data_IF_256692635783
#
_entry.id   IF_256692635783
#
_cell.length_a   1.000
_cell.length_b   1.000
_cell.length_c   1.000
_cell.angle_alpha   90.00
_cell.angle_beta   90.00
_cell.angle_gamma   90.00
#
_symmetry.space_group_name_H-M   'P 1'
#
loop_
_entity.id
_entity.type
_entity.pdbx_description
1 polymer ?
#
# COMPACT_ATOMS: atom_id res chain seq x y z
N UNK A 1 12.44 6.16 -18.59
CA UNK A 1 11.48 7.09 -17.73
C UNK A 1 12.17 6.15 -16.28
N UNK A 2 12.31 6.81 -15.31
CA UNK A 2 13.22 6.57 -14.11
C UNK A 2 11.68 7.01 -12.93
N UNK A 3 11.65 6.04 -11.96
CA UNK A 3 10.34 5.80 -11.17
C UNK A 3 10.59 6.67 -10.40
N UNK A 4 12.08 6.47 -9.46
CA UNK A 4 12.45 7.04 -8.58
C UNK A 4 13.56 7.79 -8.81
N UNK A 5 13.44 8.67 -7.95
CA UNK A 5 14.93 9.67 -7.78
C UNK A 5 16.38 9.23 -7.24
N UNK A 6 17.38 9.20 -7.45
CA UNK A 6 18.54 9.02 -6.93
C UNK A 6 19.01 10.13 -5.91
N UNK A 7 18.28 11.04 -5.96
CA UNK A 7 18.79 12.11 -5.27
C UNK A 7 18.00 12.33 -3.56
N UNK A 8 16.85 11.54 -3.84
CA UNK A 8 15.46 11.87 -3.06
C UNK A 8 15.40 10.75 -2.27
N UNK A 9 15.57 10.30 -0.87
CA UNK A 9 15.07 9.96 0.52
C UNK A 9 13.39 9.29 0.21
N UNK A 10 14.04 8.16 1.13
CA UNK A 10 12.77 7.17 0.92
C UNK A 10 12.25 7.18 2.50
N UNK A 11 11.43 7.68 3.07
CA UNK A 11 10.73 7.42 4.14
C UNK A 11 9.54 6.38 4.39
N UNK A 12 9.76 5.77 5.72
CA UNK A 12 9.23 4.39 6.27
C UNK A 12 7.88 4.64 7.17
N UNK A 13 7.00 4.30 6.10
CA UNK A 13 5.43 4.99 6.84
C UNK A 13 4.94 3.46 6.86
N UNK A 14 4.03 3.25 7.65
CA UNK A 14 2.69 2.46 8.23
C UNK A 14 1.15 3.59 7.70
N UNK A 15 0.46 3.11 7.16
CA UNK A 15 -0.88 4.22 6.94
C UNK A 15 -1.71 3.22 7.04
N UNK A 16 -1.84 2.30 8.59
CA UNK A 16 -3.03 1.30 8.64
C UNK A 16 -2.95 0.93 9.95
N UNK A 17 -3.27 1.35 11.04
CA UNK A 17 -3.13 0.79 12.43
C UNK A 17 -5.00 1.44 13.27
N UNK A 18 -5.06 0.52 14.33
CA UNK A 18 -5.98 1.01 15.16
C UNK A 18 -5.78 1.27 16.73
N UNK A 19 -6.38 1.84 17.13
CA UNK A 19 -6.04 2.45 19.05
C UNK A 19 -7.26 2.15 19.25
N UNK A 20 -7.23 2.47 21.12
CA UNK A 20 -8.37 2.44 21.70
C UNK A 20 -9.54 3.19 21.55
N UNK A 21 -9.12 4.19 20.56
CA UNK A 21 -10.50 5.00 19.95
C UNK A 21 -11.36 4.07 18.98
N UNK A 22 -10.68 3.01 18.70
CA UNK A 22 -12.07 2.16 17.89
C UNK A 22 -11.53 0.30 19.00
N UNK A 23 -10.43 0.00 18.08
CA UNK A 23 -10.58 -1.37 18.55
C UNK A 23 -9.24 -2.17 18.46
N UNK A 24 -8.41 -1.48 18.59
CA UNK A 24 -7.06 -1.60 18.68
C UNK A 24 -6.62 -1.78 20.34
N UNK A 25 -6.20 -2.03 21.06
CA UNK A 25 -5.31 -2.63 22.05
C UNK A 25 -4.40 -1.59 22.97
N UNK A 26 -3.80 -0.45 21.74
CA UNK A 26 -2.59 0.38 22.45
C UNK A 26 -3.54 1.81 22.93
N UNK A 27 -3.24 2.69 23.60
CA UNK A 27 -3.95 4.40 23.54
C UNK A 27 -3.06 4.69 22.03
N UNK A 28 -3.35 6.09 21.78
CA UNK A 28 -2.88 6.34 20.38
C UNK A 28 -1.61 6.91 20.80
N UNK A 29 -0.83 7.31 22.03
CA UNK A 29 0.11 7.62 21.89
C UNK A 29 0.83 6.59 22.64
N UNK A 30 0.41 4.94 22.45
CA UNK A 30 1.34 4.31 22.86
C UNK A 30 1.84 3.65 21.58
N UNK A 31 0.61 3.46 20.97
CA UNK A 31 0.61 3.02 19.02
C UNK A 31 1.80 3.86 18.27
N UNK A 32 1.96 5.48 18.92
CA UNK A 32 2.98 6.31 17.72
C UNK A 32 4.05 5.88 18.48
N UNK A 33 4.18 5.91 19.96
CA UNK A 33 5.50 5.55 20.43
C UNK A 33 6.58 3.99 19.83
N UNK A 34 5.22 3.19 19.86
CA UNK A 34 5.52 1.62 19.42
C UNK A 34 6.05 1.72 17.68
N UNK A 35 5.72 2.53 16.80
CA UNK A 35 6.29 2.79 15.41
C UNK A 35 6.87 3.61 15.42
N UNK A 36 7.28 4.32 16.73
CA UNK A 36 8.37 5.40 16.27
C UNK A 36 9.83 4.33 17.21
N UNK A 37 9.45 3.36 17.84
CA UNK A 37 10.66 2.66 18.06
C UNK A 37 10.89 1.54 17.22
N UNK A 38 10.27 1.27 16.31
CA UNK A 38 10.34 0.60 15.44
C UNK A 38 10.90 1.53 14.16
N UNK A 39 11.06 2.20 14.16
CA UNK A 39 12.02 2.95 13.07
C UNK A 39 11.36 3.18 11.77
N UNK A 40 9.48 3.55 12.45
CA UNK A 40 8.98 3.97 11.11
C UNK A 40 9.23 5.71 11.47
N UNK A 41 9.23 6.50 10.35
CA UNK A 41 9.07 7.82 9.68
C UNK A 41 8.01 8.50 9.82
N UNK A 42 6.99 7.98 9.14
CA UNK A 42 5.45 8.24 9.02
C UNK A 42 4.33 7.58 9.71
N UNK A 43 3.44 8.18 10.11
CA UNK A 43 2.34 7.12 10.81
C UNK A 43 1.54 7.48 10.78
N UNK A 44 0.12 6.93 10.17
CA UNK A 44 -1.73 7.28 9.78
C UNK A 44 -1.90 6.15 11.05
N UNK A 45 -2.94 6.94 12.07
CA UNK A 45 -3.97 6.41 12.55
C UNK A 45 -5.12 6.20 12.04
N UNK A 46 -5.53 5.29 12.11
CA UNK A 46 -6.71 5.39 11.13
C UNK A 46 -7.62 4.77 11.57
N UNK A 47 -8.13 4.65 12.52
CA UNK A 47 -9.32 4.24 13.88
C UNK A 47 -10.88 4.37 13.09
N UNK A 48 -11.53 3.23 13.00
CA UNK A 48 -12.59 3.13 12.94
C UNK A 48 -13.91 4.21 12.99
N UNK A 49 -13.96 5.03 11.98
CA UNK A 49 -14.87 6.12 11.69
C UNK A 49 -14.50 7.43 12.62
N UNK A 50 -13.70 7.40 12.51
CA UNK A 50 -13.17 8.29 13.79
C UNK A 50 -11.38 8.96 13.39
N UNK A 51 -11.50 10.14 13.19
CA UNK A 51 -9.95 10.50 13.23
C UNK A 51 -9.09 10.93 14.30
N UNK A 52 -8.60 9.76 14.61
CA UNK A 52 -7.43 10.26 16.02
C UNK A 52 -6.60 11.43 15.58
N UNK A 53 -6.21 11.84 16.62
CA UNK A 53 -5.31 13.02 16.70
C UNK A 53 -4.11 12.96 17.88
N UNK A 54 -2.63 12.68 17.48
CA UNK A 54 -1.90 12.56 18.50
C UNK A 54 -0.75 13.65 18.69
N UNK A 55 -0.13 14.28 19.65
CA UNK A 55 0.31 15.29 19.98
C UNK A 55 1.61 15.23 20.09
N UNK A 56 3.22 15.84 19.85
CA UNK A 56 4.40 15.53 20.82
C UNK A 56 4.88 14.02 19.94
N UNK A 57 4.86 14.12 19.13
CA UNK A 57 5.64 12.47 18.06
C UNK A 57 6.43 12.82 17.32
N UNK A 58 7.74 12.31 16.94
CA UNK A 58 8.67 12.10 16.61
C UNK A 58 8.39 11.82 15.27
N UNK A 59 7.29 10.96 14.86
CA UNK A 59 6.80 10.37 13.70
C UNK A 59 6.00 11.56 13.12
N UNK A 60 6.34 11.91 11.89
CA UNK A 60 5.14 12.24 10.85
C UNK A 60 3.79 12.11 11.02
N UNK A 61 2.66 12.53 11.67
CA UNK A 61 1.59 11.83 11.49
C UNK A 61 0.68 12.57 10.57
N UNK A 62 0.00 11.76 10.11
CA UNK A 62 -0.69 12.11 8.75
C UNK A 62 -2.38 11.51 9.30
N UNK A 63 -3.24 12.72 9.34
CA UNK A 63 -4.82 12.59 9.50
C UNK A 63 -4.95 10.99 9.04
N UNK A 64 -5.58 10.23 9.70
CA UNK A 64 -6.30 8.93 9.05
C UNK A 64 -6.99 8.61 9.55
N UNK A 65 -8.28 7.65 8.81
CA UNK A 65 -9.96 7.35 9.19
C UNK A 65 -9.87 5.54 8.30
N UNK A 66 -10.37 4.98 8.87
CA UNK A 66 -10.76 3.74 8.12
C UNK A 66 -12.54 4.05 8.23
N UNK A 67 -12.95 4.20 6.93
CA UNK A 67 -14.32 3.82 6.81
C UNK A 67 -15.10 2.49 6.35
N UNK A 68 -16.11 1.69 7.02
CA UNK A 68 -16.47 0.00 6.45
C UNK A 68 -17.77 0.10 5.99
N UNK A 69 -17.36 -0.34 5.26
CA UNK A 69 -19.38 -1.32 4.86
C UNK A 69 -18.87 -2.92 4.40
N UNK A 70 -20.48 -3.35 4.57
CA UNK A 70 -20.58 -4.53 4.45
C UNK A 70 -21.80 -4.93 3.59
N UNK A 71 -21.10 -5.56 2.44
CA UNK A 71 -21.52 -5.66 1.15
C UNK A 71 -22.12 -7.39 1.07
N UNK A 72 -23.39 -7.90 0.59
CA UNK A 72 -23.84 -9.35 0.20
C UNK A 72 -22.08 -10.22 -0.05
N UNK A 73 -21.57 -10.57 0.98
CA UNK A 73 -20.63 -11.57 0.88
C UNK A 73 -19.54 -10.98 0.58
N UNK A 74 -19.09 -9.89 0.95
CA UNK A 74 -17.42 -9.04 1.17
C UNK A 74 -17.79 -8.01 1.77
N UNK A 75 -16.46 -7.38 3.21
CA UNK A 75 -16.36 -6.38 3.87
C UNK A 75 -15.86 -5.20 2.53
N UNK A 76 -16.03 -4.03 3.17
CA UNK A 76 -15.21 -2.89 1.84
C UNK A 76 -14.58 -2.22 3.28
N UNK A 77 -13.54 -1.88 3.12
CA UNK A 77 -12.72 -0.92 4.16
C UNK A 77 -11.73 0.33 3.24
N UNK A 78 -12.04 1.26 3.51
CA UNK A 78 -11.61 2.52 2.70
C UNK A 78 -10.87 3.11 3.69
N UNK A 79 -9.73 3.55 3.58
CA UNK A 79 -9.08 3.85 4.24
C UNK A 79 -9.21 5.85 3.72
N UNK A 80 -8.81 6.76 4.30
CA UNK A 80 -8.79 7.92 4.08
C UNK A 80 -8.08 8.85 4.41
N UNK A 81 -6.61 9.29 4.19
CA UNK A 81 -5.34 9.71 4.52
C UNK A 81 -5.27 11.29 4.09
N UNK A 82 -5.29 12.31 5.02
CA UNK A 82 -4.36 13.71 4.72
C UNK A 82 -6.04 14.45 4.55
N UNK A 83 -7.03 14.00 5.31
CA UNK A 83 -8.04 14.69 5.44
C UNK A 83 -8.27 15.42 7.20
N UNK A 84 -9.03 16.61 6.90
CA UNK A 84 -9.91 17.13 7.96
C UNK A 84 -10.60 16.35 9.40
N UNK A 85 -10.88 16.38 10.29
CA UNK A 85 -11.63 15.56 11.35
C UNK A 85 -13.27 15.29 11.38
N UNK A 86 -13.44 16.65 10.32
CA UNK A 86 -14.89 16.72 10.00
C UNK A 86 -15.55 15.34 9.07
N UNK A 87 -14.53 14.56 8.65
CA UNK A 87 -15.34 13.94 7.95
C UNK A 87 -15.93 12.83 9.10
N UNK A 88 -15.67 12.33 10.17
CA UNK A 88 -16.62 11.52 11.08
C UNK A 88 -18.16 11.89 11.07
N UNK A 89 -18.32 13.34 11.24
CA UNK A 89 -19.59 13.86 11.27
C UNK A 89 -20.36 13.84 9.77
N UNK A 90 -19.33 13.87 8.96
CA UNK A 90 -20.32 13.90 7.22
C UNK A 90 -20.77 12.24 6.57
N UNK A 91 -19.57 11.39 7.59
CA UNK A 91 -19.90 10.00 6.85
C UNK A 91 -21.31 9.00 6.80
N UNK A 92 -22.04 8.54 6.33
CA UNK A 92 -22.78 7.97 6.00
C UNK A 92 -22.55 6.26 6.16
N UNK A 93 -23.11 5.57 7.42
CA UNK A 93 -22.82 4.38 7.04
C UNK A 93 -23.94 3.09 6.40
N UNK A 94 -25.33 4.04 5.98
CA UNK A 94 -25.90 3.17 4.77
C UNK A 94 -25.61 3.75 3.76
N UNK A 95 -24.30 4.63 3.41
CA UNK A 95 -23.77 4.84 2.14
C UNK A 95 -23.48 3.98 1.56
N UNK A 96 -22.62 4.05 0.22
CA UNK A 96 -21.91 2.90 -0.37
C UNK A 96 -19.82 3.38 -0.21
N UNK A 97 -19.44 1.98 -0.66
CA UNK A 97 -17.94 2.69 -0.61
C UNK A 97 -17.27 3.90 -1.69
N UNK A 98 -18.29 3.64 -2.68
CA UNK A 98 -18.09 4.79 -3.14
C UNK A 98 -18.44 6.04 -2.79
N UNK A 99 -19.19 6.51 -2.23
CA UNK A 99 -20.11 7.65 -1.45
C UNK A 99 -18.92 7.84 -0.01
N UNK A 100 -17.71 6.55 0.24
CA UNK A 100 -16.65 7.11 1.24
C UNK A 100 -15.62 7.61 0.56
N UNK A 101 -15.40 7.08 -1.03
CA UNK A 101 -14.27 7.60 -1.49
C UNK A 101 -14.40 8.82 -1.67
N UNK A 102 -15.38 9.30 -2.28
CA UNK A 102 -16.09 10.61 -2.75
C UNK A 102 -15.86 11.93 -1.98
N UNK A 103 -16.35 11.60 -0.83
CA UNK A 103 -16.50 12.04 0.49
C UNK A 103 -14.80 12.56 1.23
N UNK A 104 -14.04 11.26 1.13
CA UNK A 104 -12.40 11.90 1.24
C UNK A 104 -11.94 12.52 0.24
N UNK A 105 -12.43 12.47 -0.68
CA UNK A 105 -11.55 13.11 -2.11
C UNK A 105 -11.92 15.02 -1.55
N UNK A 106 -13.82 14.70 -1.53
CA UNK A 106 -14.01 16.30 -1.74
C UNK A 106 -13.15 16.62 -0.68
N UNK A 107 -12.77 16.11 0.35
CA UNK A 107 -12.25 16.56 1.66
C UNK A 107 -10.46 16.75 1.58
N UNK A 108 -10.02 16.80 0.71
CA UNK A 108 -9.12 17.12 -0.30
C UNK A 108 -7.72 15.92 0.38
N UNK A 109 -8.52 14.80 0.74
CA UNK A 109 -7.63 13.45 1.50
C UNK A 109 -7.38 12.46 0.16
N UNK A 110 -6.80 11.57 0.24
CA UNK A 110 -6.59 10.26 -0.83
C UNK A 110 -7.33 9.03 0.10
N UNK A 111 -8.41 8.60 -0.94
CA UNK A 111 -8.90 7.17 -0.31
C UNK A 111 -7.98 5.90 -0.98
N UNK A 112 -7.98 4.89 -0.17
CA UNK A 112 -6.94 3.47 -0.23
C UNK A 112 -7.90 2.30 -0.09
N UNK A 113 -7.94 1.25 -0.74
CA UNK A 113 -8.68 0.48 -0.92
C UNK A 113 -7.75 -0.37 0.33
N UNK A 114 -8.41 -0.93 1.38
CA UNK A 114 -7.66 -1.26 2.67
C UNK A 114 -8.17 -3.54 2.34
N UNK A 115 -7.36 -4.04 2.48
CA UNK A 115 -7.00 -5.44 2.38
C UNK A 115 -8.04 -5.90 1.60
N UNK A 116 -7.77 -5.90 0.18
CA UNK A 116 -9.04 -6.39 -0.64
C UNK A 116 -9.00 -8.25 -0.41
N UNK A 117 -7.89 -9.13 -0.18
CA UNK A 117 -7.85 -10.62 -0.34
C UNK A 117 -8.67 -10.73 1.34
N UNK A 118 -8.08 -10.25 2.49
CA UNK A 118 -8.91 -10.60 3.73
C UNK A 118 -10.85 -10.32 3.09
N UNK A 119 -10.81 -8.72 2.76
CA UNK A 119 -12.36 -8.52 2.62
C UNK A 119 -13.33 -9.08 1.17
N UNK A 120 -12.33 -10.20 1.08
CA UNK A 120 -13.18 -11.37 -0.01
C UNK A 120 -13.70 -10.24 -1.30
N UNK A 121 -12.94 -9.16 -1.59
CA UNK A 121 -13.40 -8.37 -2.23
C UNK A 121 -12.74 -8.75 -3.85
N UNK A 122 -13.82 -8.90 -4.95
CA UNK A 122 -13.76 -9.30 -6.08
C UNK A 122 -12.84 -8.72 -7.43
N UNK A 123 -12.23 -9.26 -8.02
CA UNK A 123 -11.49 -7.70 -9.16
C UNK A 123 -12.70 -7.61 -10.27
N UNK A 124 -14.01 -7.86 -9.95
CA UNK A 124 -15.10 -7.01 -10.73
C UNK A 124 -15.36 -5.86 -9.96
N UNK A 125 -15.82 -5.92 -8.61
CA UNK A 125 -15.86 -5.02 -7.72
C UNK A 125 -14.63 -4.02 -7.48
N UNK A 126 -13.50 -4.07 -7.09
CA UNK A 126 -12.56 -3.08 -7.17
C UNK A 126 -12.17 -2.54 -8.64
N UNK A 127 -12.74 -2.84 -9.85
CA UNK A 127 -12.93 -2.00 -10.99
C UNK A 127 -13.87 -1.27 -11.49
N UNK A 128 -15.16 -1.73 -10.12
CA UNK A 128 -15.91 -0.49 -9.99
C UNK A 128 -16.24 0.48 -9.34
N UNK A 129 -14.78 0.70 -8.51
CA UNK A 129 -14.52 1.93 -7.68
C UNK A 129 -13.56 2.99 -8.54
N UNK A 130 -13.79 4.51 -8.46
CA UNK A 130 -13.26 5.22 -8.93
C UNK A 130 -12.84 6.10 -8.16
N UNK A 131 -11.47 7.16 -8.51
CA UNK A 131 -10.87 7.87 -7.58
C UNK A 131 -10.45 7.41 -6.12
N UNK A 132 -9.23 6.44 -6.55
CA UNK A 132 -9.10 5.54 -5.63
C UNK A 132 -7.48 5.96 -5.83
N UNK A 133 -7.00 6.48 -4.61
CA UNK A 133 -5.00 6.58 -5.02
C UNK A 133 -4.20 4.90 -4.76
N UNK A 134 -5.28 4.62 -4.73
CA UNK A 134 -4.05 3.04 -4.29
C UNK A 134 -5.40 1.96 -3.79
N UNK A 135 -4.02 0.74 -3.38
CA UNK A 135 -5.00 -0.29 -2.72
C UNK A 135 -4.09 -1.06 -1.72
N UNK A 136 -4.05 -1.58 -0.85
CA UNK A 136 -3.53 -2.79 -0.11
C UNK A 136 -2.95 -3.78 -0.83
N UNK A 137 -1.71 -3.80 -1.18
CA UNK A 137 -1.23 -5.18 -1.76
C UNK A 137 -0.74 -6.51 -0.41
N UNK A 138 -0.73 -5.28 0.66
CA UNK A 138 -0.27 -6.58 2.10
C UNK A 138 -0.92 -5.87 2.82
N UNK A 139 -1.15 -6.64 3.87
CA UNK A 139 -2.06 -6.39 5.30
C UNK A 139 -1.40 -7.76 6.33
N UNK A 140 -0.20 -6.88 6.43
CA UNK A 140 0.32 -8.22 7.89
C UNK A 140 -0.94 -8.57 9.21
N UNK A 141 -1.80 -7.71 9.43
CA UNK A 141 -3.03 -8.62 10.81
C UNK A 141 -3.39 -10.14 9.72
N UNK A 142 -3.88 -9.33 8.44
CA UNK A 142 -4.25 -10.76 7.75
C UNK A 142 -3.60 -11.78 7.32
N UNK A 143 -2.04 -11.93 8.39
CA UNK A 143 -1.81 -13.60 8.28
C UNK A 143 -1.94 -13.83 9.29
N UNK A 144 -2.72 -13.53 10.40
CA UNK A 144 -3.04 -14.08 11.64
C UNK A 144 -3.92 -15.13 11.19
N UNK A 145 -3.41 -16.69 11.56
CA UNK A 145 -4.68 -17.70 11.48
C UNK A 145 -6.00 -17.72 11.75
N UNK A 146 -6.33 -16.73 12.27
CA UNK A 146 -7.93 -16.03 12.92
C UNK A 146 -8.46 -15.14 12.10
N UNK A 147 -7.46 -14.59 10.88
CA UNK A 147 -7.93 -13.79 9.79
C UNK A 147 -7.83 -14.53 8.18
N UNK A 148 -7.50 -15.82 8.37
CA UNK A 148 -7.58 -16.64 7.29
C UNK A 148 -6.45 -16.51 6.72
N UNK A 149 -5.10 -16.17 6.67
CA UNK A 149 -3.82 -16.45 6.26
C UNK A 149 -3.94 -15.59 4.67
N UNK A 150 -4.75 -14.18 4.92
CA UNK A 150 -5.21 -13.61 3.75
C UNK A 150 -4.55 -11.90 3.62
N UNK A 151 -2.97 -12.16 3.42
CA UNK A 151 -2.20 -10.99 3.83
C UNK A 151 -2.51 -10.51 2.21
N UNK A 152 -1.64 -11.22 1.12
CA UNK A 152 -0.89 -11.17 -0.13
C UNK A 152 -2.38 -10.96 -0.69
N UNK A 153 -2.91 -9.93 -1.61
CA UNK A 153 -4.01 -9.34 -2.76
C UNK A 153 -3.27 -9.36 -3.99
N UNK A 154 -2.05 -9.66 -4.51
CA UNK A 154 -1.03 -9.46 -5.37
C UNK A 154 -1.73 -10.60 -6.56
N UNK A 155 -2.18 -11.44 -6.47
CA UNK A 155 -2.87 -11.86 -7.35
C UNK A 155 -4.44 -11.76 -7.50
N UNK A 156 -4.52 -10.98 -6.84
CA UNK A 156 -6.55 -10.09 -6.90
C UNK A 156 -6.43 -9.22 -7.92
N UNK A 157 -4.88 -8.39 -7.25
CA UNK A 157 -5.16 -7.13 -8.13
C UNK A 157 -4.31 -7.42 -9.70
N UNK A 158 -3.44 -8.37 -9.83
CA UNK A 158 -3.17 -8.57 -11.13
C UNK A 158 -4.67 -9.22 -11.98
N UNK A 159 -4.92 -9.41 -11.88
CA UNK A 159 -6.45 -9.76 -12.17
C UNK A 159 -7.12 -8.95 -12.52
N UNK A 160 -7.74 -8.40 -11.41
CA UNK A 160 -8.21 -6.62 -11.57
C UNK A 160 -7.61 -5.68 -12.69
N UNK A 161 -6.23 -5.83 -12.87
CA UNK A 161 -6.18 -4.92 -13.90
C UNK A 161 -5.51 -5.65 -15.27
N UNK A 162 -5.27 -6.59 -15.57
CA UNK A 162 -5.34 -7.71 -16.53
C UNK A 162 -6.58 -7.38 -17.15
N UNK A 163 -7.74 -7.17 -15.81
CA UNK A 163 -9.24 -7.15 -16.74
C UNK A 163 -9.55 -5.79 -17.21
N UNK A 164 -8.54 -4.54 -17.55
CA UNK A 164 -8.62 -3.64 -17.53
C UNK A 164 -9.21 -2.25 -16.75
N UNK A 165 -8.65 -2.75 -15.59
CA UNK A 165 -9.05 -2.37 -14.19
C UNK A 165 -7.94 -0.58 -14.11
N UNK A 166 -8.15 -0.09 -13.59
CA UNK A 166 -7.30 0.93 -13.20
C UNK A 166 -5.83 0.69 -12.59
N UNK A 167 -4.41 1.21 -13.19
CA UNK A 167 -3.54 0.67 -12.31
C UNK A 167 -3.00 1.45 -11.19
N UNK A 168 -3.57 0.86 -10.02
CA UNK A 168 -3.30 1.82 -8.22
C UNK A 168 -2.63 1.41 -8.25
N UNK A 169 -1.51 2.35 -7.19
CA UNK A 169 -0.39 2.30 -6.58
C UNK A 169 -0.51 1.62 -5.90
N UNK A 170 0.07 0.65 -4.94
CA UNK A 170 0.13 -0.76 -4.01
C UNK A 170 0.95 -0.28 -2.80
N UNK A 171 -0.27 0.05 -1.40
CA UNK A 171 0.49 -0.21 -0.05
C UNK A 171 0.70 -1.18 0.66
N UNK A 172 1.87 -1.62 1.66
CA UNK A 172 1.89 -2.38 2.10
C UNK A 172 1.73 -1.73 3.60
N UNK A 173 0.70 -2.30 4.48
CA UNK A 173 0.80 -1.72 5.84
C UNK A 173 0.04 -3.07 7.07
N UNK A 174 0.34 -2.38 8.70
CA UNK A 174 0.31 -3.57 9.17
C UNK A 174 -1.29 -3.99 9.63
N UNK A 175 -2.16 -2.69 9.96
CA UNK A 175 -3.62 -2.71 10.22
C UNK A 175 -3.63 -3.61 12.05
N UNK A 176 -2.48 -3.06 12.69
CA UNK A 176 -2.19 -3.49 13.65
C UNK A 176 -3.32 -3.16 14.88
N UNK A 177 -3.51 -3.94 15.40
CA UNK A 177 -4.53 -4.29 16.37
C UNK A 177 -4.29 -4.81 17.93
N UNK A 178 -3.54 -5.35 17.60
CA UNK A 178 -3.06 -5.66 19.12
C UNK A 178 -1.55 -5.93 19.22
N UNK A 179 -0.93 -5.04 18.10
CA UNK A 179 0.52 -4.91 18.48
C UNK A 179 1.62 -5.73 18.60
N UNK A 180 1.58 -7.08 18.29
CA UNK A 180 2.33 -8.17 18.13
C UNK A 180 3.02 -8.82 16.94
N UNK A 181 2.86 -9.69 16.86
CA UNK A 181 3.63 -10.25 15.73
C UNK A 181 3.07 -9.68 14.16
N UNK A 182 2.05 -9.01 13.85
CA UNK A 182 1.23 -7.92 13.01
C UNK A 182 1.81 -6.83 13.15
N UNK A 183 2.46 -5.97 13.91
CA UNK A 183 2.97 -4.83 14.19
C UNK A 183 4.76 -4.38 13.81
N UNK A 184 4.78 -3.46 13.09
CA UNK A 184 5.85 -3.52 12.55
C UNK A 184 6.37 -4.13 11.37
N UNK A 185 5.52 -4.86 11.10
CA UNK A 185 6.38 -5.88 9.68
C UNK A 185 5.93 -5.28 8.50
N UNK A 186 5.44 -4.49 7.83
CA UNK A 186 5.30 -3.87 7.09
C UNK A 186 5.26 -2.29 6.89
N UNK A 187 5.31 -2.06 5.41
CA UNK A 187 5.70 -0.82 5.20
C UNK A 187 5.44 -0.30 3.30
N UNK A 188 5.45 1.12 4.04
CA UNK A 188 5.00 2.06 2.59
C UNK A 188 6.13 2.64 2.19
N UNK A 189 7.26 2.70 1.46
CA UNK A 189 7.73 3.56 1.03
C UNK A 189 8.18 4.58 0.66
N UNK A 190 7.62 6.02 1.16
CA UNK A 190 7.43 6.56 0.46
C UNK A 190 8.61 7.76 0.29
N UNK A 191 8.78 8.04 -1.19
CA UNK A 191 10.10 9.30 -1.51
C UNK A 191 9.40 10.24 -1.77
N UNK A 192 9.89 11.48 -1.16
CA UNK A 192 9.84 12.87 -0.75
C UNK A 192 10.69 13.61 -0.87
N UNK A 193 10.54 15.17 -0.71
CA UNK A 193 11.83 15.69 -0.62
C UNK A 193 12.02 16.43 0.80
N UNK A 194 10.94 16.42 1.91
CA UNK A 194 10.96 16.55 2.54
C UNK A 194 10.03 15.83 3.76
N UNK A 195 10.30 15.33 5.12
CA UNK A 195 9.67 14.44 5.55
C UNK A 195 8.27 16.08 6.00
N UNK A 196 7.07 16.46 5.70
CA UNK A 196 6.13 16.89 5.80
C UNK A 196 4.90 16.61 5.31
N UNK A 197 3.96 17.18 5.76
CA UNK A 197 2.61 16.27 5.29
C UNK A 197 2.42 16.59 4.09
N UNK A 198 2.24 17.86 3.39
CA UNK A 198 2.44 18.21 2.16
C UNK A 198 2.95 17.69 1.42
N UNK A 199 4.97 17.54 1.21
CA UNK A 199 5.67 16.78 0.59
C UNK A 199 4.91 14.58 0.29
N UNK A 200 5.06 14.51 1.45
CA UNK A 200 4.20 12.95 1.75
C UNK A 200 2.94 12.90 1.14
N UNK A 201 2.23 13.74 0.87
CA UNK A 201 0.54 13.72 0.71
C UNK A 201 1.29 13.78 -1.04
N UNK A 202 1.71 14.70 -1.25
CA UNK A 202 1.94 15.03 -3.05
C UNK A 202 3.00 14.13 -3.83
N UNK A 203 3.71 12.94 -2.86
CA UNK A 203 4.28 11.72 -3.49
C UNK A 203 3.20 10.80 -3.29
N UNK A 204 2.22 10.63 -2.19
CA UNK A 204 1.48 9.79 -2.32
C UNK A 204 0.47 9.56 -3.74
N UNK A 205 -0.32 10.69 -3.83
CA UNK A 205 -0.68 11.37 -4.80
C UNK A 205 -0.14 11.24 -6.24
N UNK A 206 0.99 11.59 -6.33
CA UNK A 206 1.88 11.33 -7.52
C UNK A 206 2.50 9.44 -7.81
N UNK A 207 1.66 8.39 -6.81
CA UNK A 207 2.49 7.26 -6.79
C UNK A 207 4.13 6.92 -6.45
N UNK A 208 4.48 7.69 -5.87
CA UNK A 208 5.88 7.80 -5.38
C UNK A 208 6.23 7.00 -4.40
N UNK A 209 5.96 5.61 -4.36
CA UNK A 209 6.36 4.84 -3.01
C UNK A 209 6.25 3.24 -3.80
N UNK A 210 6.46 2.57 -2.88
CA UNK A 210 6.52 1.20 -3.03
C UNK A 210 6.64 0.75 -1.83
N UNK A 211 5.83 -0.64 -1.55
CA UNK A 211 5.41 -1.93 -0.78
C UNK A 211 6.39 -2.67 -0.40
N UNK A 212 6.37 -2.97 1.13
CA UNK A 212 7.66 -4.05 1.50
C UNK A 212 7.64 -4.65 2.72
N UNK A 213 7.54 -5.31 2.85
CA UNK A 213 7.95 -6.40 4.16
C UNK A 213 9.45 -7.10 4.68
N UNK A 214 10.53 -5.94 3.76
CA UNK A 214 12.06 -6.14 4.29
C UNK A 214 12.35 -5.58 2.78
N UNK A 215 12.79 -5.87 2.18
CA UNK A 215 13.57 -5.59 0.56
C UNK A 215 13.29 -3.96 0.44
N UNK A 216 14.29 -3.92 -0.17
CA UNK A 216 14.26 -2.03 -1.02
C UNK A 216 14.17 -2.81 -2.22
N UNK A 217 13.47 -1.34 -2.95
CA UNK A 217 13.35 -1.18 -4.13
C UNK A 217 13.99 -0.06 -4.61
N UNK A 218 15.30 0.22 -4.73
CA UNK A 218 16.07 1.25 -4.97
C UNK A 218 15.88 2.42 -6.08
N UNK A 219 15.29 1.59 -7.38
CA UNK A 219 14.93 2.41 -8.94
C UNK A 219 14.39 1.64 -9.50
N UNK A 220 13.68 2.11 -10.74
CA UNK A 220 12.84 1.18 -11.69
C UNK A 220 13.50 1.72 -12.87
N UNK A 221 13.67 1.13 -14.13
CA UNK A 221 13.79 2.08 -14.89
C UNK A 221 13.10 1.74 -16.10
N UNK A 222 12.31 2.05 -17.18
CA UNK A 222 12.05 1.74 -18.38
C UNK A 222 12.31 2.57 -19.28
N UNK A 223 13.37 1.48 -20.08
CA UNK A 223 14.22 2.17 -21.34
C UNK A 223 14.41 1.41 -22.54
N UNK A 224 14.33 1.86 -23.82
CA UNK A 224 14.86 1.04 -24.80
C UNK A 224 13.77 -0.74 -24.51
N UNK A 225 12.38 -0.30 -24.49
CA UNK A 225 11.72 -2.38 -24.46
C UNK A 225 12.32 -2.68 -23.18
N UNK A 226 12.78 -2.29 -22.21
CA UNK A 226 13.16 -2.98 -20.82
C UNK A 226 12.81 -2.16 -19.77
N UNK A 227 12.36 -3.02 -18.95
CA UNK A 227 12.09 -2.91 -17.15
C UNK A 227 12.92 -3.35 -16.44
N UNK A 228 14.21 -2.58 -15.84
CA UNK A 228 14.80 -2.62 -14.64
C UNK A 228 14.70 -2.41 -13.30
N UNK A 229 15.08 -3.24 -12.52
CA UNK A 229 14.88 -2.81 -11.16
C UNK A 229 16.17 -2.73 -10.58
N UNK A 230 16.43 -1.93 -9.62
CA UNK A 230 17.88 -1.90 -8.58
C UNK A 230 17.40 -2.06 -7.24
N UNK A 231 17.93 -2.99 -6.44
CA UNK A 231 17.21 -3.58 -4.90
C UNK A 231 18.10 -3.79 -4.09
N UNK A 232 17.68 -3.64 -2.63
CA UNK A 232 18.53 -4.76 -1.64
C UNK A 232 18.54 -6.16 -1.90
N UNK A 233 19.81 -6.47 -1.97
CA UNK A 233 20.26 -8.18 -2.11
C UNK A 233 18.65 -9.22 -2.30
N UNK A 234 18.26 -9.54 -3.48
CA UNK A 234 17.54 -10.43 -3.58
C UNK A 234 17.89 -12.17 -3.79
N UNK A 235 17.27 -13.17 -3.83
CA UNK A 235 17.13 -14.65 -3.76
C UNK A 235 16.12 -14.64 -5.15
N UNK A 236 14.81 -13.70 -5.52
CA UNK A 236 14.16 -14.08 -6.68
C UNK A 236 13.80 -12.48 -6.89
N UNK A 237 13.82 -11.84 -8.46
CA UNK A 237 12.93 -10.99 -8.70
C UNK A 237 11.87 -11.73 -10.17
N UNK A 238 10.61 -11.20 -9.66
CA UNK A 238 9.62 -11.10 -10.69
C UNK A 238 8.78 -10.34 -11.12
N UNK A 239 9.13 -10.42 -12.34
CA UNK A 239 8.19 -9.00 -13.35
C UNK A 239 6.98 -9.97 -14.08
N UNK A 240 5.82 -8.98 -13.20
CA UNK A 240 4.73 -9.62 -13.25
C UNK A 240 3.91 -8.73 -14.64
N UNK A 241 3.29 -9.13 -15.33
CA UNK A 241 2.44 -8.27 -16.60
C UNK A 241 0.63 -8.80 -16.30
N UNK A 242 0.17 -8.39 -17.39
CA UNK A 242 -1.55 -9.14 -17.75
C UNK A 242 -0.88 -9.97 -18.66
N UNK A 243 0.11 -10.68 -19.20
CA UNK A 243 0.30 -11.57 -20.06
C UNK A 243 0.70 -12.79 -19.07
N UNK A 244 -0.08 -13.90 -19.27
CA UNK A 244 -0.09 -15.21 -17.73
C UNK A 244 1.20 -15.95 -17.64
N UNK A 245 1.77 -15.99 -19.20
CA UNK A 245 3.23 -16.46 -19.34
C UNK A 245 4.34 -15.23 -20.42
N UNK A 246 4.89 -15.33 -19.89
CA UNK A 246 6.02 -14.20 -20.36
C UNK A 246 7.24 -15.37 -19.84
N UNK A 247 8.42 -15.29 -20.90
CA UNK A 247 9.90 -15.83 -21.32
C UNK A 247 10.50 -14.64 -20.44
N UNK A 248 11.79 -15.18 -19.58
CA UNK A 248 12.97 -14.45 -18.95
C UNK A 248 11.46 -13.27 -18.17
N UNK A 249 10.83 -13.50 -17.35
CA UNK A 249 10.08 -13.48 -15.97
C UNK A 249 10.18 -13.17 -14.86
N UNK A 250 11.39 -14.03 -14.65
CA UNK A 250 11.78 -14.76 -13.08
C UNK A 250 13.18 -14.89 -13.55
N UNK A 251 13.67 -14.26 -12.43
CA UNK A 251 15.62 -14.43 -12.04
C UNK A 251 15.47 -14.76 -11.15
N UNK A 252 15.95 -16.14 -10.80
CA UNK A 252 16.26 -16.79 -9.46
C UNK A 252 17.98 -17.02 -9.59
N UNK A 253 18.64 -16.38 -8.45
CA UNK A 253 19.92 -16.24 -7.95
C UNK A 253 20.04 -15.52 -6.46
N UNK A 254 21.36 -16.02 -5.89
CA UNK A 254 21.91 -15.39 -5.02
C UNK A 254 22.77 -14.08 -5.02
N UNK A 255 22.25 -13.10 -3.84
CA UNK A 255 21.98 -11.74 -3.57
C UNK A 255 21.98 -11.05 -4.89
N UNK A 256 21.12 -11.22 -5.82
CA UNK A 256 20.48 -10.10 -6.72
C UNK A 256 20.42 -8.71 -6.38
N UNK A 257 20.86 -7.70 -7.32
CA UNK A 257 20.62 -6.25 -6.52
C UNK A 257 20.31 -5.71 -7.97
N UNK A 258 20.23 -6.46 -9.40
CA UNK A 258 19.85 -5.65 -10.62
C UNK A 258 18.91 -7.19 -11.29
N UNK A 259 18.15 -6.48 -11.77
CA UNK A 259 17.90 -7.34 -13.01
C UNK A 259 16.74 -6.23 -14.17
N UNK A 260 17.00 -7.49 -15.24
CA UNK A 260 16.08 -6.69 -16.20
C UNK A 260 14.93 -7.59 -16.85
N UNK A 261 13.79 -7.25 -17.26
CA UNK A 261 13.01 -8.09 -18.01
C UNK A 261 12.92 -7.16 -19.41
N UNK A 262 12.74 -8.07 -20.79
CA UNK A 262 12.51 -7.62 -21.72
C UNK A 262 10.98 -7.40 -22.13
N UNK A 263 10.61 -6.39 -22.17
CA UNK A 263 8.90 -6.08 -22.41
C UNK A 263 8.54 -6.94 -23.50
N UNK A 264 7.37 -7.67 -23.57
CA UNK A 264 6.85 -8.45 -24.54
C UNK A 264 6.00 -7.61 -25.01
N UNK A 265 5.34 -8.12 -26.51
CA UNK A 265 4.02 -7.34 -27.15
C UNK A 265 3.31 -7.39 -26.67
N UNK A 266 2.32 -8.30 -25.95
CA UNK A 266 1.45 -8.05 -25.26
C UNK A 266 1.41 -7.31 -23.91
N UNK A 267 1.84 -6.85 -23.43
CA UNK A 267 2.40 -6.36 -21.74
C UNK A 267 1.62 -4.88 -22.06
N UNK A 268 1.05 -4.67 -21.04
CA UNK A 268 0.17 -3.57 -21.37
C UNK A 268 0.61 -2.74 -19.76
N UNK A 269 1.39 -3.61 -18.58
CA UNK A 269 1.57 -3.02 -17.49
C UNK A 269 2.98 -3.46 -16.98
N UNK A 270 4.20 -3.55 -16.47
CA UNK A 270 4.58 -4.66 -15.36
C UNK A 270 4.83 -4.12 -14.18
N UNK A 271 4.53 -5.02 -13.18
CA UNK A 271 4.63 -4.70 -12.03
C UNK A 271 5.71 -5.80 -11.22
N UNK A 272 6.97 -5.45 -10.36
CA UNK A 272 7.72 -6.08 -9.44
C UNK A 272 7.69 -6.28 -8.34
N UNK A 273 7.89 -7.55 -8.16
CA UNK A 273 8.26 -8.32 -7.00
C UNK A 273 9.61 -8.84 -6.73
N UNK A 274 10.34 -8.18 -5.33
CA UNK A 274 11.73 -8.63 -5.36
C UNK A 274 11.27 -9.31 -3.76
N UNK A 275 11.79 -10.63 -3.93
CA UNK A 275 11.99 -11.46 -2.29
C UNK A 275 13.50 -12.03 -1.96
N UNK A 276 13.51 -11.60 -0.78
CA UNK A 276 14.56 -11.90 0.10
C UNK A 276 14.96 -13.20 0.56
N UNK A 277 16.07 -13.78 1.15
CA UNK A 277 16.17 -14.72 1.62
C UNK A 277 15.59 -15.12 2.61
N UNK A 278 14.80 -14.36 3.66
CA UNK A 278 13.69 -14.70 4.55
C UNK A 278 12.70 -14.71 4.04
N UNK A 279 12.51 -14.59 2.41
CA UNK A 279 11.19 -14.73 1.99
C UNK A 279 10.20 -13.81 2.25
N UNK A 280 10.74 -12.53 2.85
CA UNK A 280 10.04 -11.03 2.67
C UNK A 280 10.32 -10.71 1.43
N UNK A 281 9.40 -9.59 1.10
CA UNK A 281 8.88 -9.15 -0.46
C UNK A 281 9.28 -7.46 -0.43
N UNK A 282 9.15 -6.84 -1.26
CA UNK A 282 8.77 -5.56 -1.86
C UNK A 282 7.82 -5.46 -3.11
N UNK A 283 7.00 -4.61 -3.18
CA UNK A 283 6.45 -4.96 -4.40
C UNK A 283 6.41 -3.33 -4.95
N UNK A 284 6.39 -3.05 -6.40
CA UNK A 284 6.67 -1.88 -6.85
C UNK A 284 4.98 -1.56 -7.52
N UNK A 285 4.30 -0.32 -7.36
CA UNK A 285 3.41 -0.40 -8.31
C UNK A 285 3.07 -0.63 -9.76
N UNK A 286 2.51 -1.02 -10.12
CA UNK A 286 2.01 -1.42 -11.83
C UNK A 286 2.41 0.09 -12.81
N UNK A 287 3.50 -0.51 -13.60
CA UNK A 287 4.09 0.59 -14.06
C UNK A 287 3.57 0.56 -15.79
N UNK A 288 2.90 1.58 -16.30
CA UNK A 288 2.16 1.31 -17.59
C UNK A 288 3.03 1.11 -18.65
N UNK A 289 3.18 -0.09 -19.79
CA UNK A 289 3.83 -0.08 -20.88
C UNK A 289 2.98 0.50 -22.16
N UNK A 290 3.53 1.12 -22.98
CA UNK A 290 3.18 1.81 -24.04
C UNK A 290 2.80 3.26 -24.40
#
# INVERSE_FOLDING_TARGET
MKLFSESLPFYKGNFHCHTTHSDGQLDPQAAVRFYADAGYDILSVTDHRTVTRVRGSRLLLIPGIELDYVLPGQWVHILGLGMDKGISARWNASGTPQDGIDLINSMGGIAVLAHPAWSLNTPAFIRSLSGLAGVEIWNSVSTLPLNGDRADSSSLLDVAWASGGELLPVFANDDSHAYRDEAGVAATMVQADALSEEAVMAALRAGRFYATTGPEIRQIEVLNGEVAVHCSPAECVIFYSDSPWADGRTVISHGLTECRYHIQRNDHFVRIEVRDSAGRKAWSSPVRIG
#
